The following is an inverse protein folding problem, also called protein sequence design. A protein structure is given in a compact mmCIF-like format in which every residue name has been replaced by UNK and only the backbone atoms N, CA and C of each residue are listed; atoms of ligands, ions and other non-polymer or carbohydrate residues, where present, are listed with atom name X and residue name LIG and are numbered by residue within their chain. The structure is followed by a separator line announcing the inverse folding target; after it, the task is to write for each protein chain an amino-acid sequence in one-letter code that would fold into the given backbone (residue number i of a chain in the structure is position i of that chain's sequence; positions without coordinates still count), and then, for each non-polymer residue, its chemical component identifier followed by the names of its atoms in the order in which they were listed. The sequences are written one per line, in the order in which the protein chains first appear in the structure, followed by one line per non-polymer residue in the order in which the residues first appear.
data_IF_651629839049
#
_entry.id   IF_651629839049
#
_cell.length_a   1.000
_cell.length_b   1.000
_cell.length_c   1.000
_cell.angle_alpha   90.00
_cell.angle_beta   90.00
_cell.angle_gamma   90.00
#
_symmetry.space_group_name_H-M   'P 1'
#
loop_
_entity.id
_entity.type
_entity.pdbx_description
1 polymer ?
#
# COMPACT_ATOMS: atom_id res chain seq x y z
N UNK A 1 -24.24 22.65 1.28
CA UNK A 1 -23.17 23.59 1.46
C UNK A 1 -22.37 21.77 1.76
N UNK A 2 -20.87 21.61 1.12
CA UNK A 2 -20.73 20.61 1.60
C UNK A 2 -20.12 20.64 3.04
N UNK A 3 -20.33 19.89 4.29
CA UNK A 3 -19.38 19.59 5.23
C UNK A 3 -18.04 19.93 5.20
N UNK A 4 -17.49 20.59 6.16
CA UNK A 4 -15.99 21.12 6.79
C UNK A 4 -15.77 19.67 7.27
N UNK A 5 -15.54 18.40 6.79
CA UNK A 5 -15.09 16.95 7.81
C UNK A 5 -13.32 17.26 7.82
N UNK A 6 -12.68 18.54 7.41
CA UNK A 6 -11.32 18.20 7.42
C UNK A 6 -10.58 18.40 9.62
N UNK A 7 -11.47 18.55 10.05
CA UNK A 7 -11.09 18.45 12.15
C UNK A 7 -11.88 16.97 12.19
N UNK A 8 -12.56 16.14 11.58
CA UNK A 8 -12.63 15.03 12.19
C UNK A 8 -11.30 14.04 12.19
N UNK A 9 -11.71 12.93 12.72
CA UNK A 9 -10.62 11.65 12.85
C UNK A 9 -10.69 10.48 11.28
N UNK A 10 -9.65 9.70 10.55
CA UNK A 10 -10.00 9.66 9.62
C UNK A 10 -10.95 8.16 9.97
N UNK A 11 -10.98 7.66 11.21
CA UNK A 11 -11.75 6.55 11.17
C UNK A 11 -13.36 7.23 11.77
N UNK A 12 -13.59 8.19 12.19
CA UNK A 12 -14.86 9.20 12.00
C UNK A 12 -15.44 9.21 10.22
N UNK A 13 -14.37 10.01 9.48
CA UNK A 13 -14.89 9.76 8.29
C UNK A 13 -15.09 8.70 7.61
N UNK A 14 -14.50 7.47 7.91
CA UNK A 14 -14.79 5.92 7.15
C UNK A 14 -16.01 6.12 7.75
N UNK A 15 -16.46 5.91 8.93
CA UNK A 15 -17.76 5.90 9.52
C UNK A 15 -18.95 6.65 8.63
N UNK A 16 -18.72 8.04 8.40
CA UNK A 16 -19.88 8.65 7.52
C UNK A 16 -19.60 7.95 5.94
N UNK A 17 -18.72 7.56 5.53
CA UNK A 17 -18.38 7.06 4.06
C UNK A 17 -19.30 5.55 4.44
N UNK A 18 -19.38 4.70 5.39
CA UNK A 18 -20.31 3.52 5.82
C UNK A 18 -21.89 3.89 5.54
N UNK A 19 -21.76 5.48 5.81
CA UNK A 19 -23.49 5.36 5.85
C UNK A 19 -23.61 6.53 4.27
N UNK A 20 -22.74 6.05 3.48
CA UNK A 20 -22.98 6.68 2.04
C UNK A 20 -23.27 8.21 1.87
N UNK A 21 -22.40 8.75 2.85
CA UNK A 21 -21.77 10.37 3.00
C UNK A 21 -21.19 10.44 1.86
N UNK A 22 -21.40 10.71 0.63
CA UNK A 22 -20.30 11.32 -0.41
C UNK A 22 -18.95 12.24 -0.49
N UNK A 23 -19.63 13.30 1.02
CA UNK A 23 -18.28 13.88 0.78
C UNK A 23 -17.61 13.07 2.04
N UNK A 24 -17.88 12.61 2.94
CA UNK A 24 -16.92 11.72 3.16
C UNK A 24 -16.14 10.69 2.51
N UNK A 25 -16.32 10.64 1.07
CA UNK A 25 -15.44 9.88 0.07
C UNK A 25 -14.85 10.69 -0.40
N UNK A 26 -14.84 12.04 -0.49
CA UNK A 26 -14.49 12.72 -0.86
C UNK A 26 -12.96 13.50 -0.59
N UNK A 27 -13.39 13.49 1.03
CA UNK A 27 -12.40 13.75 2.33
C UNK A 27 -11.54 13.02 1.73
N UNK A 28 -11.54 11.38 2.17
CA UNK A 28 -10.82 10.46 2.11
C UNK A 28 -10.16 10.21 0.49
N UNK A 29 -10.38 10.87 0.05
CA UNK A 29 -10.08 10.64 -1.47
C UNK A 29 -8.44 12.10 -1.15
N UNK A 30 -8.84 12.90 -0.75
CA UNK A 30 -8.17 14.09 -0.96
C UNK A 30 -7.09 14.02 -0.01
N UNK A 31 -7.40 13.18 1.51
CA UNK A 31 -6.50 12.90 2.38
C UNK A 31 -5.51 11.83 1.75
N UNK A 32 -5.78 11.03 1.53
CA UNK A 32 -5.36 9.55 0.88
C UNK A 32 -4.95 9.40 -0.75
N UNK A 33 -5.60 10.30 -1.64
CA UNK A 33 -5.24 9.72 -2.61
C UNK A 33 -4.00 10.10 -3.45
N UNK A 34 -3.35 10.73 -3.04
CA UNK A 34 -1.72 11.23 -3.56
C UNK A 34 -1.01 10.20 -3.03
N UNK A 35 -0.62 9.59 -1.79
CA UNK A 35 0.07 8.47 -1.12
C UNK A 35 -0.50 7.37 -1.83
N UNK A 36 -2.02 6.85 -2.35
CA UNK A 36 -2.27 5.48 -2.79
C UNK A 36 -1.89 5.80 -4.49
N UNK A 37 -1.91 7.29 -5.13
CA UNK A 37 -1.41 6.93 -6.41
C UNK A 37 0.00 6.68 -6.21
N UNK A 38 0.81 7.56 -5.28
CA UNK A 38 2.61 6.85 -5.02
C UNK A 38 3.03 5.71 -5.25
N UNK A 39 2.09 5.03 -4.36
CA UNK A 39 1.89 3.24 -4.26
C UNK A 39 1.46 2.46 -5.23
N UNK A 40 0.34 2.80 -5.45
CA UNK A 40 0.07 2.39 -7.25
C UNK A 40 1.16 2.29 -8.81
N UNK A 41 1.94 3.81 -8.72
CA UNK A 41 2.73 4.21 -9.71
C UNK A 41 4.05 3.17 -9.77
N UNK A 42 4.61 3.19 -7.82
CA UNK A 42 5.31 2.19 -8.02
C UNK A 42 5.52 0.49 -8.27
N UNK A 43 3.92 0.29 -7.88
CA UNK A 43 3.65 -0.93 -8.33
C UNK A 43 3.97 -1.14 -9.78
N UNK A 44 3.11 -0.72 -10.69
CA UNK A 44 2.50 -0.76 -12.20
C UNK A 44 3.56 0.27 -13.01
N UNK A 45 3.94 1.12 -12.78
CA UNK A 45 5.38 1.74 -13.69
C UNK A 45 4.02 2.38 -14.96
N UNK A 46 3.07 2.13 -14.80
CA UNK A 46 2.19 2.77 -15.37
C UNK A 46 1.09 3.68 -15.36
N UNK A 47 1.15 5.38 -15.54
CA UNK A 47 0.49 6.01 -15.21
C UNK A 47 -0.82 6.10 -15.29
N UNK A 48 -1.45 5.32 -15.69
CA UNK A 48 -2.98 4.97 -15.98
C UNK A 48 -3.72 3.94 -15.52
N UNK A 49 -2.83 2.40 -15.16
CA UNK A 49 -3.06 1.82 -14.65
C UNK A 49 -2.89 2.19 -13.05
N UNK A 50 -1.92 3.26 -12.46
CA UNK A 50 -2.08 3.72 -11.53
C UNK A 50 -3.24 3.93 -11.13
N UNK A 51 -3.79 5.14 -11.71
CA UNK A 51 -4.65 6.07 -11.73
C UNK A 51 -6.08 5.00 -11.76
N UNK A 52 -6.04 4.06 -12.79
CA UNK A 52 -7.24 2.92 -12.33
C UNK A 52 -7.29 2.41 -11.18
N UNK A 53 -6.04 1.53 -10.75
CA UNK A 53 -6.33 1.35 -9.58
C UNK A 53 -6.29 2.57 -8.16
N UNK A 54 -5.85 3.26 -8.24
CA UNK A 54 -6.72 4.23 -7.16
C UNK A 54 -8.46 4.44 -7.42
N UNK A 55 -8.66 4.88 -8.59
CA UNK A 55 -10.04 4.84 -8.79
C UNK A 55 -11.10 3.57 -8.19
N UNK A 56 -10.28 2.41 -8.94
CA UNK A 56 -11.14 1.57 -7.91
C UNK A 56 -10.89 0.97 -6.32
N UNK A 57 -9.44 1.20 -5.88
CA UNK A 57 -9.40 0.91 -4.85
C UNK A 57 -10.47 1.81 -3.99
N UNK A 58 -10.30 3.20 -3.81
CA UNK A 58 -11.55 3.96 -3.82
C UNK A 58 -12.95 3.59 -3.38
N UNK A 59 -12.89 3.35 -5.20
CA UNK A 59 -14.48 2.55 -4.98
C UNK A 59 -14.65 1.10 -3.86
N UNK A 60 -13.68 0.43 -3.88
CA UNK A 60 -13.80 -0.73 -2.99
C UNK A 60 -14.09 0.08 -1.44
N UNK A 61 -13.01 0.92 -0.80
CA UNK A 61 -13.65 1.59 0.28
C UNK A 61 -14.73 2.54 0.38
N UNK A 62 -15.33 2.85 -0.79
CA UNK A 62 -16.80 2.92 -0.71
C UNK A 62 -17.54 1.99 -0.39
N UNK A 63 -17.38 1.15 -0.84
CA UNK A 63 -18.88 -0.54 -0.78
C UNK A 63 -18.11 -1.14 0.38
N UNK A 64 -17.01 -0.99 1.10
CA UNK A 64 -16.68 -1.80 2.23
C UNK A 64 -16.64 -1.00 3.68
N UNK A 65 -16.84 0.02 3.37
CA UNK A 65 -16.95 1.17 4.43
C UNK A 65 -17.29 0.81 5.98
N UNK A 66 -18.40 0.15 5.46
CA UNK A 66 -19.39 -0.89 6.14
C UNK A 66 -18.43 -1.76 7.29
N UNK A 67 -17.58 -2.49 6.94
CA UNK A 67 -16.86 -3.51 6.98
C UNK A 67 -15.70 -3.41 7.67
N UNK A 68 -15.24 -1.68 7.95
CA UNK A 68 -14.37 -1.20 8.68
C UNK A 68 -14.35 -1.10 10.26
N UNK A 69 -13.20 -1.77 10.78
CA UNK A 69 -13.48 -1.99 12.31
C UNK A 69 -12.12 -1.25 12.61
N UNK A 70 -12.15 0.06 13.34
CA UNK A 70 -10.83 0.62 13.95
C UNK A 70 -10.20 0.12 14.93
N UNK A 71 -11.01 -1.05 16.06
CA UNK A 71 -9.87 -1.84 16.87
C UNK A 71 -9.10 -2.66 16.39
N UNK A 72 -9.44 -3.03 14.64
CA UNK A 72 -8.26 -3.66 13.97
C UNK A 72 -7.10 -3.42 13.13
N UNK A 73 -7.68 -1.63 12.68
CA UNK A 73 -6.29 -1.20 11.99
C UNK A 73 -6.61 0.23 11.53
N UNK A 74 -5.48 1.00 11.58
CA UNK A 74 -6.12 2.23 10.96
C UNK A 74 -6.60 2.63 10.58
N UNK A 75 -7.44 3.95 9.68
CA UNK A 75 -7.82 3.98 8.51
C UNK A 75 -7.56 4.11 7.35
N UNK A 76 -6.32 4.84 7.30
CA UNK A 76 -5.05 4.88 6.57
C UNK A 76 -4.73 3.64 5.88
N UNK A 77 -4.40 2.45 6.83
CA UNK A 77 -4.13 1.26 6.79
C UNK A 77 -4.83 0.46 6.01
N UNK A 78 -6.28 0.57 6.56
CA UNK A 78 -6.98 -0.09 5.68
C UNK A 78 -7.17 0.02 4.51
N UNK A 79 -7.11 1.77 3.91
CA UNK A 79 -7.50 2.32 2.73
C UNK A 79 -6.45 2.14 1.85
N UNK A 80 -5.17 2.09 2.59
CA UNK A 80 -4.46 1.66 1.50
C UNK A 80 -3.89 0.36 1.14
N UNK A 81 -4.60 -0.55 2.04
CA UNK A 81 -4.54 -1.68 1.33
C UNK A 81 -5.69 -2.18 0.53
N UNK A 82 -7.04 -1.90 0.38
CA UNK A 82 -7.26 -2.01 -0.87
C UNK A 82 -6.93 -1.42 -1.54
N UNK A 83 -6.47 -0.24 -2.05
CA UNK A 83 -5.68 0.56 -3.14
C UNK A 83 -4.59 -0.83 -3.33
N UNK A 84 -3.72 -1.17 -2.67
CA UNK A 84 -2.47 -2.01 -3.05
C UNK A 84 -3.21 -3.75 -3.45
N UNK A 85 -3.66 -4.09 -3.02
CA UNK A 85 -5.34 -5.41 -3.82
C UNK A 85 -5.07 -4.83 -4.94
N UNK A 86 -5.98 -3.62 -5.27
CA UNK A 86 -6.21 -3.39 -6.98
C UNK A 86 -5.04 -3.08 -7.47
N UNK A 87 -3.55 -2.91 -7.14
CA UNK A 87 -2.71 -2.51 -7.76
C UNK A 87 -1.78 -4.14 -7.89
N UNK A 88 -1.94 -4.91 -7.26
CA UNK A 88 -1.42 -6.38 -7.23
C UNK A 88 -2.29 -7.05 -8.00
N UNK A 89 -3.65 -7.01 -8.46
CA UNK A 89 -4.60 -7.39 -9.22
C UNK A 89 -3.91 -7.37 -10.87
N UNK A 90 -4.03 -5.51 -11.17
CA UNK A 90 -3.46 -5.12 -12.39
C UNK A 90 -1.84 -5.69 -12.60
N UNK A 91 -1.07 -5.40 -11.46
CA UNK A 91 0.16 -6.23 -12.07
C UNK A 91 0.41 -7.87 -12.64
N UNK A 92 -0.41 -9.01 -11.92
CA UNK A 92 -0.98 -9.84 -12.41
C UNK A 92 -1.41 -10.09 -13.46
N UNK A 93 -2.31 -9.13 -13.72
CA UNK A 93 -3.02 -9.18 -15.37
C UNK A 93 -2.20 -8.96 -16.13
N UNK A 94 -0.87 -7.79 -16.06
CA UNK A 94 0.19 -7.34 -17.23
C UNK A 94 0.90 -8.52 -16.93
N UNK A 95 1.53 -9.10 -16.17
CA UNK A 95 2.76 -10.20 -16.08
C UNK A 95 2.10 -11.21 -16.94
N UNK A 96 0.41 -11.71 -16.80
CA UNK A 96 0.18 -12.72 -17.67
C UNK A 96 0.19 -12.36 -19.10
N UNK A 97 0.39 -10.64 -19.59
CA UNK A 97 -0.24 -10.24 -20.91
C UNK A 97 0.93 -9.80 -21.48
N UNK A 98 2.24 -9.46 -20.72
CA UNK A 98 3.46 -9.84 -20.84
C UNK A 98 4.32 -10.71 -21.05
N UNK A 99 5.02 -11.05 -22.36
CA UNK A 99 5.88 -12.39 -22.50
C UNK A 99 7.38 -11.87 -22.53
N UNK A 100 7.41 -10.40 -22.43
CA UNK A 100 8.83 -10.21 -22.59
C UNK A 100 9.27 -9.20 -21.24
N UNK A 101 10.60 -9.13 -21.21
CA UNK A 101 11.11 -8.55 -19.63
C UNK A 101 11.45 -6.95 -19.40
N UNK A 102 11.09 -6.62 -18.27
CA UNK A 102 10.96 -4.89 -18.37
C UNK A 102 12.30 -4.05 -17.76
N UNK A 103 12.48 -3.25 -18.60
CA UNK A 103 13.29 -2.23 -18.20
C UNK A 103 12.84 -1.54 -16.83
N UNK A 104 14.17 -1.26 -16.17
CA UNK A 104 13.63 -0.36 -14.97
C UNK A 104 13.24 1.40 -15.35
N UNK A 105 11.90 1.79 -14.97
CA UNK A 105 11.78 3.24 -14.90
C UNK A 105 11.59 3.79 -13.26
N UNK A 106 12.11 4.72 -13.55
CA UNK A 106 11.61 5.76 -12.21
C UNK A 106 10.58 6.15 -12.52
N UNK A 107 9.64 6.38 -11.06
CA UNK A 107 8.43 7.24 -11.47
C UNK A 107 9.18 8.43 -10.45
N UNK A 108 9.27 9.49 -10.71
CA UNK A 108 8.81 10.45 -10.34
C UNK A 108 7.24 10.85 -9.64
N UNK A 109 8.02 11.06 -8.22
CA UNK A 109 6.88 11.66 -6.72
C UNK A 109 6.23 12.74 -7.52
N UNK A 110 4.84 12.71 -7.33
CA UNK A 110 3.64 13.67 -7.84
C UNK A 110 3.67 14.76 -6.46
N UNK A 111 3.33 15.94 -7.11
CA UNK A 111 3.71 16.76 -5.98
C UNK A 111 2.33 16.93 -5.15
N UNK A 112 2.60 17.71 -4.05
CA UNK A 112 1.59 18.60 -2.97
C UNK A 112 2.15 19.23 -2.26
N UNK A 113 1.14 20.07 -0.73
CA UNK A 113 1.92 20.67 -0.73
C UNK A 113 3.16 20.83 0.50
N UNK A 114 3.55 21.89 0.95
CA UNK A 114 4.56 21.79 1.62
C UNK A 114 4.89 20.83 2.64
N UNK A 115 3.86 20.89 3.30
CA UNK A 115 3.85 20.43 4.72
C UNK A 115 3.38 19.03 4.29
N UNK A 116 2.66 18.56 3.46
CA UNK A 116 2.21 17.23 3.51
C UNK A 116 3.16 16.25 2.83
N UNK A 117 4.05 16.95 2.22
CA UNK A 117 5.23 16.94 1.43
C UNK A 117 6.89 16.09 2.56
N UNK A 118 6.68 17.14 3.53
CA UNK A 118 7.78 16.89 4.42
C UNK A 118 7.60 15.44 5.25
N UNK A 119 6.40 15.87 6.00
CA UNK A 119 5.70 14.20 7.09
C UNK A 119 5.84 12.92 5.91
N UNK A 120 5.42 13.04 4.95
CA UNK A 120 5.23 12.26 3.67
C UNK A 120 6.84 11.43 3.59
N UNK A 121 8.06 13.03 3.74
CA UNK A 121 9.24 12.73 2.81
C UNK A 121 9.75 11.82 4.30
N UNK A 122 9.23 12.26 5.82
CA UNK A 122 10.10 11.26 6.48
C UNK A 122 9.80 10.44 6.68
N UNK A 123 7.92 10.26 6.92
CA UNK A 123 7.98 8.45 6.67
C UNK A 123 8.94 7.65 5.66
N UNK A 124 8.69 7.71 4.45
CA UNK A 124 8.99 7.34 3.46
C UNK A 124 10.59 7.19 3.55
N UNK A 125 11.42 8.18 4.39
CA UNK A 125 12.85 8.14 4.57
C UNK A 125 13.23 7.11 5.39
N UNK A 126 12.01 6.98 6.63
CA UNK A 126 12.14 6.23 8.13
C UNK A 126 12.52 4.79 7.50
N UNK A 127 10.89 4.38 6.54
CA UNK A 127 10.81 3.06 6.16
C UNK A 127 12.10 2.75 4.65
N UNK A 128 12.38 3.00 4.20
CA UNK A 128 13.42 3.03 3.47
C UNK A 128 15.15 2.52 4.32
N UNK A 129 15.25 3.67 5.25
CA UNK A 129 16.20 3.22 6.34
C UNK A 129 15.50 1.99 6.83
N UNK A 130 14.60 1.64 7.31
CA UNK A 130 14.68 -0.05 7.93
C UNK A 130 14.75 -0.56 7.21
N UNK A 131 14.05 -0.05 5.85
CA UNK A 131 14.46 -1.60 4.74
C UNK A 131 15.91 -2.18 4.30
N UNK A 132 16.64 -0.74 4.59
CA UNK A 132 18.28 -0.93 4.14
C UNK A 132 18.95 -1.45 5.53
N UNK A 133 18.56 -1.61 6.26
CA UNK A 133 19.20 -2.54 7.83
C UNK A 133 18.79 -4.24 7.62
N UNK A 134 17.82 -4.33 6.92
CA UNK A 134 17.15 -5.66 6.63
C UNK A 134 18.66 -6.74 5.99
N UNK A 135 18.97 -7.88 5.84
CA UNK A 135 19.80 -8.65 4.97
C UNK A 135 18.81 -8.20 3.30
N UNK A 136 19.90 -8.36 2.45
CA UNK A 136 19.41 -8.74 1.15
C UNK A 136 18.17 -9.85 0.84
N UNK A 137 18.35 -10.74 0.95
CA UNK A 137 17.69 -12.14 0.63
C UNK A 137 16.22 -11.57 1.78
N UNK A 138 16.04 -10.90 2.75
CA UNK A 138 14.78 -10.65 3.31
C UNK A 138 14.09 -9.09 3.13
N UNK A 139 15.05 -8.76 2.34
CA UNK A 139 14.55 -6.80 1.74
C UNK A 139 14.09 -7.65 0.21
N UNK A 140 14.80 -8.28 -0.59
CA UNK A 140 14.26 -8.38 -2.11
C UNK A 140 12.73 -9.87 -1.79
N UNK A 141 12.82 -10.60 -0.73
CA UNK A 141 11.67 -11.57 -0.30
C UNK A 141 10.15 -10.50 -0.32
N UNK A 142 10.85 -9.40 0.52
CA UNK A 142 9.67 -8.38 1.24
C UNK A 142 9.02 -7.54 -0.19
N UNK A 143 9.99 -7.23 -0.73
CA UNK A 143 9.83 -6.23 -2.37
C UNK A 143 9.23 -6.79 -3.17
N UNK A 144 9.48 -8.06 -3.71
CA UNK A 144 8.69 -8.74 -4.56
C UNK A 144 7.22 -9.25 -4.11
N UNK A 145 7.18 -9.47 -2.93
CA UNK A 145 6.08 -9.93 -2.53
C UNK A 145 4.83 -8.41 -2.23
N UNK A 146 5.54 -7.17 -1.75
CA UNK A 146 5.13 -6.57 -1.21
C UNK A 146 4.24 -5.60 -2.87
N UNK A 147 5.15 -5.70 -3.62
CA UNK A 147 5.57 -4.41 -4.83
C UNK A 147 5.18 -5.23 -6.19
N UNK A 148 5.84 -6.28 -6.22
CA UNK A 148 6.01 -7.28 -7.65
C UNK A 148 4.61 -8.52 -7.35
N UNK A 149 3.40 -8.05 -5.97
CA UNK A 149 2.42 -9.27 -6.12
C UNK A 149 2.67 -10.55 -5.74
N UNK A 150 4.25 -11.23 -5.97
CA UNK A 150 4.23 -12.62 -6.05
C UNK A 150 4.17 -13.14 -4.96
N UNK A 151 3.17 -14.14 -4.49
CA UNK A 151 2.61 -15.29 -3.45
C UNK A 151 4.36 -15.96 -3.33
N UNK A 152 3.99 -16.23 -1.96
CA UNK A 152 5.67 -17.14 -1.22
C UNK A 152 5.65 -18.28 -2.11
N UNK A 153 4.64 -19.46 -3.04
CA UNK A 153 5.01 -20.03 -3.99
C UNK A 153 5.58 -19.33 -5.16
N UNK A 154 5.47 -18.57 -5.59
CA UNK A 154 6.02 -17.59 -6.85
C UNK A 154 7.13 -17.16 -6.60
N UNK A 155 7.42 -16.79 -5.67
CA UNK A 155 8.84 -16.74 -4.48
C UNK A 155 9.95 -17.46 -4.77
N UNK A 156 9.58 -18.43 -4.39
CA UNK A 156 10.05 -19.94 -4.23
C UNK A 156 10.89 -20.43 -5.58
N UNK A 157 9.98 -20.54 -6.29
CA UNK A 157 10.26 -20.89 -8.13
C UNK A 157 11.14 -19.56 -8.60
N UNK A 158 10.76 -18.43 -8.20
CA UNK A 158 11.61 -17.27 -9.42
C UNK A 158 12.92 -17.19 -8.42
N UNK A 159 13.30 -17.36 -7.09
CA UNK A 159 14.41 -17.34 -6.26
C UNK A 159 15.10 -18.63 -6.18
N UNK A 160 14.60 -19.62 -6.86
CA UNK A 160 14.99 -21.00 -6.74
C UNK A 160 15.33 -21.28 -5.19
N UNK A 161 14.68 -20.94 -4.22
CA UNK A 161 14.50 -21.45 -2.81
C UNK A 161 13.65 -22.30 -2.33
N UNK A 162 13.64 -22.97 -1.24
CA UNK A 162 12.95 -23.76 -0.91
C UNK A 162 11.13 -22.96 -0.23
N UNK A 163 10.50 -23.25 -0.46
CA UNK A 163 8.87 -22.28 0.52
C UNK A 163 9.21 -22.13 1.64
N UNK A 164 10.00 -23.20 2.55
CA UNK A 164 10.17 -22.67 3.95
C UNK A 164 11.09 -21.73 4.18
N UNK A 165 12.24 -21.61 3.17
CA UNK A 165 13.70 -20.42 3.11
C UNK A 165 12.57 -18.88 2.75
N UNK A 166 11.70 -18.79 1.87
CA UNK A 166 11.50 -17.39 1.60
C UNK A 166 10.08 -17.79 2.63
N UNK A 167 9.26 -18.39 3.39
CA UNK A 167 8.25 -18.28 4.75
C UNK A 167 9.50 -17.36 5.60
N UNK A 168 10.74 -17.85 6.29
CA UNK A 168 11.26 -17.37 7.13
C UNK A 168 11.88 -16.21 6.86
N UNK A 169 12.42 -16.17 5.79
CA UNK A 169 13.08 -14.67 5.40
C UNK A 169 11.78 -13.73 5.41
N UNK A 170 10.40 -13.77 4.64
CA UNK A 170 9.80 -12.85 4.85
C UNK A 170 9.17 -12.49 6.35
N UNK A 171 8.52 -13.91 7.36
CA UNK A 171 8.69 -13.35 8.81
C UNK A 171 9.81 -13.06 9.35
N UNK A 172 11.06 -13.12 9.33
CA UNK A 172 11.75 -12.66 10.22
C UNK A 172 12.28 -11.14 9.36
N UNK A 173 12.17 -10.53 8.70
CA UNK A 173 12.02 -9.36 7.99
C UNK A 173 11.15 -8.48 8.45
N UNK A 174 9.75 -8.81 8.48
CA UNK A 174 8.57 -8.39 8.96
C UNK A 174 8.64 -7.99 10.21
N UNK A 175 9.36 -8.91 11.08
CA UNK A 175 9.49 -8.84 12.84
C UNK A 175 11.00 -7.33 13.08
N UNK A 176 11.89 -7.82 12.34
CA UNK A 176 12.89 -6.96 12.17
C UNK A 176 12.23 -5.44 11.85
N UNK A 177 11.49 -5.47 10.80
CA UNK A 177 10.57 -4.12 10.11
C UNK A 177 9.69 -3.42 11.48
N UNK A 178 9.49 -4.26 11.71
CA UNK A 178 8.46 -3.68 13.35
C UNK A 178 8.87 -3.33 14.35
N UNK A 179 10.36 -3.65 14.70
CA UNK A 179 11.32 -3.18 15.77
C UNK A 179 12.08 -2.26 14.96
N UNK A 180 12.37 -1.91 14.36
CA UNK A 180 13.10 -0.79 13.96
C UNK A 180 12.44 0.54 13.48
N UNK A 181 10.42 0.30 13.37
CA UNK A 181 9.78 1.15 13.21
C UNK A 181 9.18 1.56 14.54
N UNK A 182 9.85 0.71 15.44
CA UNK A 182 8.56 1.16 16.07
C UNK A 182 7.64 0.37 16.68
N UNK A 183 6.95 0.21 17.74
CA UNK A 183 5.55 -0.10 17.96
C UNK A 183 4.65 1.05 17.68
N UNK A 184 4.39 1.82 16.03
CA UNK A 184 3.46 2.29 15.38
C UNK A 184 2.65 0.94 15.04
N UNK A 185 1.47 0.35 16.43
CA UNK A 185 0.53 -0.31 16.06
C UNK A 185 -0.23 -1.03 14.76
N UNK A 186 0.34 -2.21 14.52
CA UNK A 186 -0.69 -3.01 13.59
C UNK A 186 -0.45 -2.80 11.97
N UNK A 187 0.76 -3.06 11.08
CA UNK A 187 0.68 -3.81 10.54
C UNK A 187 0.12 -5.27 10.39
N UNK A 188 -1.03 -5.59 10.14
CA UNK A 188 -2.47 -5.98 9.75
C UNK A 188 -1.89 -6.91 8.35
N UNK A 189 -1.15 -7.66 8.80
CA UNK A 189 -0.89 -8.75 7.57
C UNK A 189 -0.78 -10.27 8.12
N UNK A 190 -2.60 -10.29 8.69
CA UNK A 190 -2.54 -12.07 9.14
C UNK A 190 -3.34 -12.02 8.40
N UNK A 191 -3.71 -12.99 7.73
CA UNK A 191 -4.70 -13.89 6.59
C UNK A 191 -5.02 -14.00 5.17
#
# INVERSE_FOLDING_TARGET
MPRDLAHLSDEAVVALAARSDETALAELYDRFGRVAYGLACRMLRDRALAEDAVQEGFLAVWRNAHRFVPERAKASTWILTLVHRRAVDLVRREDRRRTEPLEDTEVAAAGGTVEDVAWLRLERERVQSALKQLSDPQREALELAYYGGFTQAELAERLGQPIGTIKSRMFTGLARLRELMGDSEEMAWSR
#
